data_IF_626170004456
#
_entry.id   IF_626170004456
#
_cell.length_a   1.000
_cell.length_b   1.000
_cell.length_c   1.000
_cell.angle_alpha   90.00
_cell.angle_beta   90.00
_cell.angle_gamma   90.00
#
_symmetry.space_group_name_H-M   'P 1'
#
loop_
_entity.id
_entity.type
_entity.pdbx_description
1 polymer ?
#
# COMPACT_ATOMS: atom_id res chain seq x y z
N UNK A 1 12.64 4.17 -4.94
CA UNK A 1 13.19 3.74 -5.98
C UNK A 1 12.69 2.26 -6.34
N UNK A 2 11.40 1.74 -5.66
CA UNK A 2 11.85 0.56 -5.57
C UNK A 2 11.49 -0.14 -7.02
N UNK A 3 11.47 0.19 -8.09
CA UNK A 3 11.02 -0.21 -9.50
C UNK A 3 12.61 -0.63 -10.05
N UNK A 4 13.85 0.35 -9.97
CA UNK A 4 14.75 -0.32 -10.65
C UNK A 4 15.73 -1.27 -9.30
N UNK A 5 15.53 -1.54 -8.30
CA UNK A 5 15.77 -2.98 -8.15
C UNK A 5 15.43 -4.18 -8.55
N UNK A 6 14.81 -4.00 -9.68
CA UNK A 6 13.86 -5.38 -10.49
C UNK A 6 14.84 -4.91 -11.88
N UNK A 7 15.00 -6.19 -12.46
CA UNK A 7 15.45 -6.34 -13.86
C UNK A 7 14.48 -6.08 -14.85
N UNK A 8 14.88 -5.18 -16.01
CA UNK A 8 13.62 -5.03 -16.92
C UNK A 8 13.41 -6.07 -17.47
N UNK A 9 12.75 -6.25 -18.02
CA UNK A 9 12.00 -7.66 -19.08
C UNK A 9 12.40 -6.97 -20.33
N UNK A 10 12.06 -5.72 -20.66
CA UNK A 10 12.13 -5.28 -21.86
C UNK A 10 13.63 -4.55 -22.26
N UNK A 11 13.95 -4.64 -23.72
CA UNK A 11 14.91 -3.81 -23.97
C UNK A 11 14.83 -2.21 -24.33
N UNK A 12 15.03 -1.31 -23.32
CA UNK A 12 14.94 0.12 -23.42
C UNK A 12 16.59 0.60 -24.02
N UNK A 13 16.84 1.40 -25.06
CA UNK A 13 17.85 2.09 -25.10
C UNK A 13 18.24 3.76 -25.10
N UNK A 14 19.13 4.31 -24.49
CA UNK A 14 19.08 5.58 -24.47
C UNK A 14 20.21 6.10 -25.02
N UNK A 15 19.94 7.52 -25.70
CA UNK A 15 21.31 8.08 -26.26
C UNK A 15 21.74 8.87 -24.63
N UNK A 16 23.55 8.69 -24.75
CA UNK A 16 23.80 8.99 -23.39
C UNK A 16 23.82 10.16 -23.60
N UNK A 17 23.15 11.61 -22.77
CA UNK A 17 23.48 12.92 -22.60
C UNK A 17 24.63 13.34 -22.00
N UNK A 18 25.26 14.62 -22.34
CA UNK A 18 26.31 15.12 -21.25
C UNK A 18 26.79 14.64 -19.97
N UNK A 19 25.74 14.51 -19.14
CA UNK A 19 26.03 14.04 -18.06
C UNK A 19 26.50 12.45 -17.59
N UNK A 20 26.64 11.71 -18.72
CA UNK A 20 27.69 10.54 -19.28
C UNK A 20 28.51 10.60 -19.04
N UNK A 21 29.39 12.08 -19.69
CA UNK A 21 30.79 12.47 -20.14
C UNK A 21 31.24 11.72 -20.97
N UNK A 22 32.17 10.78 -21.54
CA UNK A 22 32.73 9.93 -22.32
C UNK A 22 31.99 9.19 -22.88
N UNK A 23 30.96 9.09 -22.59
CA UNK A 23 29.58 7.96 -23.39
C UNK A 23 29.02 9.03 -24.05
N UNK A 24 28.90 10.25 -23.67
CA UNK A 24 27.78 11.28 -24.43
C UNK A 24 27.49 10.80 -26.07
N UNK A 25 26.46 10.81 -26.06
CA UNK A 25 26.04 10.29 -27.83
C UNK A 25 26.12 8.65 -27.83
N UNK A 26 26.65 7.81 -26.78
CA UNK A 26 26.60 6.43 -27.03
C UNK A 26 25.08 6.09 -26.98
N UNK A 27 25.25 4.96 -26.97
CA UNK A 27 23.24 4.20 -26.77
C UNK A 27 24.11 3.38 -25.49
N UNK A 28 23.38 3.42 -25.03
CA UNK A 28 23.13 2.76 -23.33
C UNK A 28 21.91 1.17 -23.72
N UNK A 29 21.89 0.54 -22.78
CA UNK A 29 20.69 -0.21 -22.63
C UNK A 29 20.56 -0.36 -20.99
N UNK A 30 19.51 0.15 -20.99
CA UNK A 30 18.45 -0.07 -19.25
C UNK A 30 18.61 -1.19 -18.94
N UNK A 31 19.24 -1.64 -17.98
CA UNK A 31 19.07 -3.16 -17.40
C UNK A 31 17.77 -3.13 -16.26
N UNK A 32 17.51 -2.14 -16.07
CA UNK A 32 16.97 -2.09 -14.26
C UNK A 32 15.81 -1.70 -15.10
N UNK A 33 14.58 -1.51 -14.60
CA UNK A 33 13.05 -1.61 -14.31
C UNK A 33 12.97 0.39 -13.93
N UNK A 34 12.61 1.36 -15.07
CA UNK A 34 12.45 2.35 -14.58
C UNK A 34 11.35 2.94 -14.38
N UNK A 35 11.00 4.11 -14.05
CA UNK A 35 9.43 4.49 -13.75
C UNK A 35 9.27 5.16 -15.01
N UNK A 36 7.97 4.99 -15.48
CA UNK A 36 7.39 5.09 -17.01
C UNK A 36 7.38 4.48 -17.76
N UNK A 37 8.24 3.23 -17.42
CA UNK A 37 8.77 2.06 -18.42
C UNK A 37 7.11 1.14 -18.68
N UNK A 38 6.73 0.93 -19.49
CA UNK A 38 5.31 0.09 -19.59
C UNK A 38 5.26 -1.11 -18.70
N UNK A 39 6.30 -1.64 -18.61
CA UNK A 39 6.44 -3.17 -17.86
C UNK A 39 6.78 -2.90 -16.45
N UNK A 40 7.59 -1.90 -16.32
CA UNK A 40 8.05 -1.85 -14.75
C UNK A 40 7.66 -1.75 -13.43
N UNK A 41 6.14 -1.70 -13.12
CA UNK A 41 5.72 -2.48 -12.33
C UNK A 41 5.40 -3.96 -12.49
N UNK A 42 5.35 -4.86 -13.56
CA UNK A 42 5.03 -5.54 -13.50
C UNK A 42 6.78 -6.51 -13.19
N UNK A 43 7.38 -5.98 -13.73
CA UNK A 43 8.97 -6.81 -13.62
C UNK A 43 8.86 -6.59 -11.71
N UNK A 44 8.85 -5.20 -11.44
CA UNK A 44 9.57 -5.04 -9.77
C UNK A 44 8.11 -6.53 -9.35
N UNK A 45 7.22 -6.23 -9.70
CA UNK A 45 6.32 -7.27 -8.86
C UNK A 45 6.68 -8.55 -8.99
N UNK A 46 7.10 -9.18 -10.43
CA UNK A 46 7.37 -10.49 -10.74
C UNK A 46 8.64 -10.65 -9.69
N UNK A 47 9.42 -9.76 -9.54
CA UNK A 47 10.74 -9.62 -8.65
C UNK A 47 11.03 -10.14 -7.48
N UNK A 48 9.01 -9.29 -7.10
CA UNK A 48 9.28 -9.22 -5.45
C UNK A 48 8.15 -10.41 -5.29
N UNK A 49 7.84 -11.16 -6.26
CA UNK A 49 6.95 -12.51 -6.32
C UNK A 49 7.77 -13.47 -5.51
N UNK A 50 8.89 -13.26 -6.76
CA UNK A 50 10.14 -14.72 -7.01
C UNK A 50 10.89 -14.11 -5.64
N UNK A 51 11.04 -13.48 -4.79
CA UNK A 51 11.54 -12.97 -3.89
C UNK A 51 11.02 -13.82 -2.40
N UNK A 52 9.85 -13.52 -2.37
CA UNK A 52 8.80 -13.94 -1.60
C UNK A 52 8.61 -15.33 -1.35
N UNK A 53 8.37 -16.30 -2.49
CA UNK A 53 7.96 -17.24 -3.03
C UNK A 53 9.62 -18.32 -2.35
N UNK A 54 10.47 -17.28 -2.78
CA UNK A 54 12.12 -17.96 -2.37
C UNK A 54 12.52 -17.95 -0.55
N UNK A 55 11.54 -17.05 -0.08
CA UNK A 55 11.70 -17.06 1.63
C UNK A 55 10.45 -17.91 2.25
N UNK A 56 9.91 -18.84 1.43
CA UNK A 56 8.57 -19.45 1.36
C UNK A 56 7.54 -19.20 1.83
N UNK A 57 7.23 -18.14 1.57
CA UNK A 57 5.93 -17.30 2.11
C UNK A 57 4.71 -17.64 0.34
N UNK A 58 3.92 -18.11 0.52
CA UNK A 58 3.18 -18.29 -0.67
C UNK A 58 1.82 -16.90 -0.28
N UNK A 59 1.47 -16.93 -1.28
CA UNK A 59 -0.27 -15.95 -1.25
C UNK A 59 -0.78 -16.67 -1.05
N UNK A 60 -1.76 -15.61 -0.79
CA UNK A 60 -3.33 -15.81 0.01
C UNK A 60 -4.03 -15.39 -1.13
N UNK A 61 -5.15 -17.21 -1.51
CA UNK A 61 -6.34 -17.02 -2.21
C UNK A 61 -7.09 -15.80 -2.08
N UNK A 62 -7.57 -15.35 -1.34
CA UNK A 62 -8.18 -13.39 -1.47
C UNK A 62 -7.25 -12.80 -1.97
N UNK A 63 -6.51 -12.60 -1.98
CA UNK A 63 -5.89 -11.23 -2.21
C UNK A 63 -4.28 -11.95 -2.63
N UNK A 64 -3.74 -11.90 -3.84
CA UNK A 64 -2.13 -12.46 -4.22
C UNK A 64 -1.22 -10.95 -3.32
N UNK A 65 -1.51 -9.79 -3.07
CA UNK A 65 -0.49 -9.07 -2.54
C UNK A 65 -0.45 -9.47 -0.92
N UNK A 66 -1.19 -10.16 -0.02
CA UNK A 66 -1.23 -10.47 0.88
C UNK A 66 -0.17 -11.96 1.11
N UNK A 67 0.66 -12.15 1.60
CA UNK A 67 1.92 -13.38 1.74
C UNK A 67 1.47 -13.47 2.75
N UNK A 68 1.91 -15.49 2.84
CA UNK A 68 1.42 -16.08 4.14
C UNK A 68 2.72 -17.05 4.06
N UNK A 69 2.96 -16.92 5.38
CA UNK A 69 4.22 -18.71 6.04
C UNK A 69 3.78 -19.42 7.37
N UNK A 70 3.46 -20.32 7.19
CA UNK A 70 3.35 -21.22 8.35
C UNK A 70 5.00 -20.81 9.28
N UNK A 71 4.90 -21.40 10.96
CA UNK A 71 5.34 -20.24 11.63
C UNK A 71 5.33 -21.06 13.20
N UNK A 72 6.10 -20.71 14.01
CA UNK A 72 5.93 -21.15 15.40
C UNK A 72 7.09 -20.08 16.36
N UNK A 73 5.75 -20.41 16.99
CA UNK A 73 5.94 -18.94 18.57
C UNK A 73 7.15 -19.72 19.46
N UNK A 74 7.78 -19.39 20.36
CA UNK A 74 8.48 -20.10 21.19
C UNK A 74 8.21 -20.68 21.99
N UNK A 75 6.97 -21.07 22.77
CA UNK A 75 6.39 -21.94 23.32
C UNK A 75 5.98 -23.33 21.62
N UNK A 76 6.13 -23.32 20.79
CA UNK A 76 6.03 -24.47 20.31
C UNK A 76 4.99 -24.31 19.32
N UNK A 77 4.12 -22.88 19.99
CA UNK A 77 2.95 -22.77 18.92
C UNK A 77 2.53 -22.66 17.74
N UNK A 78 1.65 -23.21 16.70
CA UNK A 78 1.95 -22.86 15.71
C UNK A 78 1.00 -21.97 15.30
N UNK A 79 1.27 -20.73 14.12
CA UNK A 79 1.06 -19.66 13.70
C UNK A 79 1.49 -19.52 12.55
N UNK A 80 0.67 -18.27 11.90
CA UNK A 80 0.93 -17.63 10.56
C UNK A 80 1.87 -16.17 10.43
N UNK A 81 2.76 -16.17 9.81
CA UNK A 81 3.39 -15.14 9.19
C UNK A 81 2.84 -14.44 8.37
N UNK A 82 2.42 -12.96 7.93
CA UNK A 82 1.68 -12.37 7.36
C UNK A 82 2.44 -11.20 6.68
N UNK A 83 2.62 -10.70 5.60
CA UNK A 83 3.24 -9.59 4.53
C UNK A 83 2.26 -9.21 3.55
N UNK A 84 1.96 -8.13 3.68
CA UNK A 84 0.92 -7.30 3.21
C UNK A 84 1.79 -6.14 1.92
N UNK A 85 2.22 -6.63 0.93
CA UNK A 85 2.42 -5.70 -0.14
C UNK A 85 2.18 -4.62 -0.85
N UNK A 86 2.55 -3.58 -0.84
CA UNK A 86 1.61 -2.41 -2.21
C UNK A 86 2.62 -1.90 -2.65
N UNK A 87 3.11 -1.95 -3.70
CA UNK A 87 4.70 -1.40 -4.26
C UNK A 87 5.92 -1.11 -3.66
N UNK A 88 6.08 -0.58 -3.28
CA UNK A 88 7.47 -0.08 -2.03
C UNK A 88 6.88 -0.08 -0.45
N UNK A 89 5.45 -0.27 -0.21
CA UNK A 89 4.90 -0.27 1.46
C UNK A 89 4.87 -1.59 1.47
N UNK A 90 5.37 -1.87 2.77
CA UNK A 90 5.27 -3.59 3.51
C UNK A 90 4.70 -3.27 4.89
N UNK A 91 3.77 -4.06 5.15
CA UNK A 91 3.50 -4.37 6.06
C UNK A 91 4.05 -5.85 7.31
N UNK A 92 4.41 -6.19 7.94
CA UNK A 92 5.17 -7.46 8.46
C UNK A 92 4.11 -7.68 9.89
N UNK A 93 3.25 -8.84 9.75
CA UNK A 93 2.57 -9.50 10.83
C UNK A 93 3.40 -10.60 11.29
N UNK A 94 4.07 -10.52 12.55
CA UNK A 94 4.56 -11.40 12.52
C UNK A 94 5.34 -11.85 14.24
N UNK A 95 5.70 -12.77 15.02
CA UNK A 95 6.27 -12.00 16.46
C UNK A 95 7.96 -11.86 16.01
N UNK A 96 8.31 -11.59 15.39
CA UNK A 96 9.95 -11.37 14.83
C UNK A 96 9.78 -10.52 13.33
N UNK A 97 8.72 -9.40 13.71
CA UNK A 97 8.66 -8.70 12.02
C UNK A 97 9.86 -7.96 11.90
N UNK A 98 10.32 -7.16 11.93
CA UNK A 98 11.73 -6.49 12.25
C UNK A 98 12.72 -7.75 11.23
N UNK A 99 12.97 -9.36 11.88
CA UNK A 99 14.00 -10.20 11.20
C UNK A 99 13.18 -10.33 9.84
N UNK A 100 12.17 -10.21 9.47
CA UNK A 100 11.78 -10.86 8.48
C UNK A 100 11.71 -9.84 7.29
N UNK A 101 11.38 -8.43 7.67
CA UNK A 101 12.12 -7.14 6.90
C UNK A 101 13.12 -6.89 6.67
N UNK A 102 14.45 -6.85 7.69
CA UNK A 102 15.56 -6.31 8.09
C UNK A 102 16.61 -7.47 7.23
N UNK A 103 16.50 -8.93 7.69
CA UNK A 103 17.26 -9.77 7.46
C UNK A 103 16.71 -10.88 6.20
N UNK A 104 15.28 -11.34 6.06
CA UNK A 104 15.33 -11.66 5.06
C UNK A 104 14.78 -11.05 4.12
N UNK A 105 13.91 -10.52 3.87
CA UNK A 105 13.49 -9.23 2.59
C UNK A 105 14.65 -8.24 2.12
N UNK A 106 14.96 -8.01 3.35
CA UNK A 106 16.29 -7.02 3.26
C UNK A 106 17.81 -7.57 2.69
N UNK A 107 17.45 -8.82 2.38
CA UNK A 107 19.09 -9.09 1.43
C UNK A 107 18.75 -9.05 0.03
N UNK A 108 17.28 -9.05 -0.50
CA UNK A 108 17.61 -8.73 -1.91
C UNK A 108 16.57 -7.43 -2.79
N UNK A 109 15.81 -6.48 -1.20
CA UNK A 109 15.76 -5.49 -1.85
C UNK A 109 16.49 -3.99 -0.65
N UNK A 110 16.65 -2.80 -1.29
CA UNK A 110 17.25 -1.78 -0.31
C UNK A 110 16.06 -1.18 0.05
N UNK A 111 16.16 -1.46 1.93
CA UNK A 111 14.90 -0.70 2.38
C UNK A 111 16.04 0.25 2.95
N UNK A 112 15.04 1.73 3.36
CA UNK A 112 15.43 2.87 4.23
C UNK A 112 15.01 1.86 5.67
N UNK A 113 16.56 2.21 6.42
CA UNK A 113 16.47 1.49 7.40
C UNK A 113 15.63 2.61 8.68
N UNK A 114 15.61 3.92 8.24
CA UNK A 114 14.57 5.28 8.91
C UNK A 114 13.14 4.38 9.04
N UNK A 115 12.39 4.05 8.08
CA UNK A 115 11.59 3.34 7.89
C UNK A 115 10.88 1.98 8.23
N UNK A 116 11.60 1.46 8.51
CA UNK A 116 11.68 -0.06 9.80
C UNK A 116 11.47 -0.10 11.37
N UNK A 117 10.02 -0.15 11.07
CA UNK A 117 9.74 0.07 12.68
C UNK A 117 8.25 -0.33 12.68
N UNK A 118 7.50 -0.02 14.24
CA UNK A 118 6.18 -0.09 14.02
C UNK A 118 5.07 0.96 13.36
N UNK A 119 4.44 0.58 12.57
CA UNK A 119 3.44 1.18 11.43
C UNK A 119 2.48 2.80 11.89
N UNK A 120 2.50 4.01 11.77
CA UNK A 120 2.12 4.97 12.11
C UNK A 120 1.04 4.93 10.76
N UNK A 121 1.58 5.01 9.34
CA UNK A 121 0.44 5.17 8.60
C UNK A 121 0.87 3.80 7.70
N UNK A 122 -0.04 3.18 6.96
CA UNK A 122 -0.50 2.38 6.03
C UNK A 122 -1.58 2.25 4.97
N UNK A 123 -1.28 2.68 3.71
CA UNK A 123 -2.01 3.07 2.75
C UNK A 123 -3.24 4.31 2.98
N UNK A 124 -2.88 5.11 3.79
CA UNK A 124 -3.25 6.44 4.23
C UNK A 124 -4.32 5.73 6.07
N UNK A 125 -4.42 5.39 6.25
CA UNK A 125 -4.38 4.62 7.31
C UNK A 125 -3.70 4.73 8.44
N UNK A 126 -4.35 5.34 9.78
CA UNK A 126 -3.34 5.81 10.85
C UNK A 126 -3.66 4.23 11.61
N UNK A 127 -2.65 3.29 11.56
CA UNK A 127 -2.53 2.32 12.63
C UNK A 127 -2.00 2.74 13.86
N UNK A 128 -2.62 2.25 15.10
CA UNK A 128 -1.98 2.68 16.29
C UNK A 128 -2.54 1.32 17.04
N UNK A 129 -1.92 1.29 18.63
CA UNK A 129 -2.15 0.49 19.82
C UNK A 129 -3.25 0.70 20.20
N UNK A 130 -4.76 -0.20 20.63
CA UNK A 130 -5.34 -0.05 21.55
C UNK A 130 -5.66 -0.78 22.49
N UNK A 131 -5.71 -0.62 23.72
CA UNK A 131 -6.30 -1.49 25.05
C UNK A 131 -7.72 -1.70 24.90
N UNK A 132 -8.31 -3.03 24.65
CA UNK A 132 -9.34 -3.54 24.73
C UNK A 132 -10.10 -3.30 26.40
N UNK A 133 -11.07 -3.37 26.38
CA UNK A 133 -12.03 -3.35 27.71
C UNK A 133 -11.43 -4.57 28.01
N UNK A 134 -11.08 -5.90 27.87
CA UNK A 134 -10.39 -7.03 28.66
C UNK A 134 -9.00 -6.81 28.77
N UNK A 135 -8.52 -5.78 28.72
CA UNK A 135 -7.34 -5.22 28.99
C UNK A 135 -5.90 -5.75 28.00
N UNK A 136 -6.48 -6.15 26.63
CA UNK A 136 -5.98 -6.84 25.97
C UNK A 136 -5.35 -6.07 24.68
N UNK A 137 -4.27 -5.97 24.10
CA UNK A 137 -3.79 -4.70 23.99
C UNK A 137 -3.27 -5.34 21.65
N UNK A 138 -4.13 -4.72 21.07
CA UNK A 138 -4.06 -5.07 20.00
C UNK A 138 -4.03 -3.98 18.96
N UNK A 139 -3.91 -4.28 17.98
CA UNK A 139 -3.49 -3.19 16.45
C UNK A 139 -5.05 -2.62 15.97
N UNK A 140 -5.18 -1.36 15.92
CA UNK A 140 -5.74 -0.65 15.16
C UNK A 140 -5.88 -0.03 13.92
N UNK A 141 -6.45 -0.13 12.84
CA UNK A 141 -6.60 0.42 11.78
C UNK A 141 -7.06 1.39 11.50
N UNK A 142 -7.30 2.42 11.16
CA UNK A 142 -8.24 3.20 11.15
C UNK A 142 -8.21 4.59 9.87
N UNK A 143 -8.90 4.65 9.06
CA UNK A 143 -9.65 5.38 7.78
C UNK A 143 -9.82 7.07 8.21
N UNK A 144 -10.23 7.16 9.29
CA UNK A 144 -11.10 8.26 9.74
C UNK A 144 -10.36 9.76 9.17
N UNK A 145 -8.80 10.06 9.00
CA UNK A 145 -8.29 11.29 8.62
C UNK A 145 -8.47 11.05 7.02
N UNK A 146 -8.50 10.09 6.18
CA UNK A 146 -8.84 10.09 4.77
C UNK A 146 -10.06 10.47 4.65
N UNK A 147 -11.09 10.20 5.70
CA UNK A 147 -12.43 10.38 5.59
C UNK A 147 -12.82 12.07 6.09
N UNK A 148 -12.35 11.83 6.59
CA UNK A 148 -12.88 13.57 7.22
C UNK A 148 -11.68 14.39 5.93
N UNK A 149 -10.67 14.46 5.30
CA UNK A 149 -10.00 14.91 4.36
C UNK A 149 -11.19 15.36 3.15
N UNK A 150 -11.37 13.70 2.73
CA UNK A 150 -12.55 13.39 1.57
C UNK A 150 -13.45 14.71 1.93
N UNK A 151 -14.33 14.35 2.79
CA UNK A 151 -15.51 15.24 3.10
C UNK A 151 -14.97 16.61 3.18
N UNK A 152 -14.11 17.33 3.60
CA UNK A 152 -13.64 18.64 3.75
C UNK A 152 -13.42 19.09 2.24
N UNK A 153 -12.69 18.55 1.30
CA UNK A 153 -12.53 18.96 -0.05
C UNK A 153 -13.91 18.94 -0.92
N UNK A 154 -15.07 17.91 -0.55
CA UNK A 154 -15.92 17.61 -1.23
C UNK A 154 -16.73 18.86 -0.61
N UNK A 155 -16.89 19.22 0.48
CA UNK A 155 -17.36 20.77 1.52
C UNK A 155 -16.98 21.51 0.34
N UNK A 156 -15.54 21.78 -0.15
CA UNK A 156 -14.43 23.09 -0.36
C UNK A 156 -15.59 23.16 -1.18
N UNK A 157 -15.24 21.85 -2.04
CA UNK A 157 -16.06 21.83 -3.71
C UNK A 157 -16.90 22.67 -4.05
N UNK A 158 -17.91 21.78 -3.33
CA UNK A 158 -19.88 22.79 -3.37
C UNK A 158 -19.72 24.15 -3.39
N UNK A 159 -18.99 24.30 -1.92
CA UNK A 159 -18.88 25.87 -1.49
C UNK A 159 -18.34 26.66 -2.46
N UNK A 160 -17.35 26.25 -2.83
CA UNK A 160 -16.73 27.12 -4.45
C UNK A 160 -17.85 27.40 -6.25
N UNK A 161 -18.51 25.69 -5.98
CA UNK A 161 -18.91 25.83 -7.28
C UNK A 161 -20.36 26.69 -6.93
N UNK A 162 -21.02 26.63 -5.80
CA UNK A 162 -22.44 26.80 -5.51
C UNK A 162 -22.10 28.33 -5.12
N UNK A 163 -20.99 29.34 -5.09
CA UNK A 163 -20.87 30.04 -4.26
C UNK A 163 -21.78 31.60 -4.42
N UNK A 164 -22.32 31.43 -5.42
CA UNK A 164 -23.28 33.02 -5.94
C UNK A 164 -24.58 32.09 -5.61
N UNK A 165 -25.23 30.69 -5.03
CA UNK A 165 -26.14 30.50 -5.44
C UNK A 165 -26.93 30.40 -3.72
N UNK A 166 -28.34 31.23 -4.15
CA UNK A 166 -29.16 31.57 -2.72
C UNK A 166 -29.66 30.58 -1.77
N UNK A 167 -29.13 29.38 -2.75
CA UNK A 167 -29.31 27.99 -1.88
C UNK A 167 -28.63 27.66 -0.53
N UNK A 168 -27.65 28.39 -0.57
CA UNK A 168 -26.32 27.91 -0.12
C UNK A 168 -26.20 27.55 1.42
N UNK A 169 -27.43 28.43 1.81
CA UNK A 169 -27.36 28.38 3.60
C UNK A 169 -28.36 27.09 3.78
N UNK A 170 -29.09 26.37 2.93
CA UNK A 170 -29.85 24.74 3.05
C UNK A 170 -28.72 23.93 3.39
N UNK A 171 -28.64 23.29 4.41
CA UNK A 171 -27.78 22.19 5.57
C UNK A 171 -27.95 21.22 3.92
N UNK A 172 -28.37 20.99 3.01
CA UNK A 172 -28.75 20.14 2.00
C UNK A 172 -27.38 19.07 1.69
N UNK A 173 -26.19 19.67 1.95
CA UNK A 173 -25.04 18.65 1.07
C UNK A 173 -24.65 18.15 2.31
N UNK A 174 -24.73 17.82 3.80
CA UNK A 174 -24.27 16.94 4.64
C UNK A 174 -25.22 16.86 5.75
N UNK A 175 -26.06 15.82 5.66
CA UNK A 175 -26.80 15.87 6.98
C UNK A 175 -26.20 15.63 8.45
N UNK A 176 -26.29 16.25 9.56
CA UNK A 176 -25.81 16.09 10.80
C UNK A 176 -25.31 15.18 11.19
N UNK A 177 -26.05 14.07 11.05
CA UNK A 177 -25.97 12.65 11.18
C UNK A 177 -26.47 11.56 10.39
N UNK A 178 -25.50 11.28 9.52
CA UNK A 178 -25.59 9.78 8.73
C UNK A 178 -25.30 9.19 9.04
N UNK A 179 -26.49 8.04 9.69
CA UNK A 179 -26.52 6.88 10.34
C UNK A 179 -25.62 6.19 9.61
N UNK A 180 -25.95 5.89 8.44
CA UNK A 180 -24.80 4.48 7.53
C UNK A 180 -24.64 5.36 6.29
N UNK A 181 -23.74 5.05 5.24
CA UNK A 181 -23.65 5.79 4.06
C UNK A 181 -24.57 5.20 3.20
N UNK A 182 -25.21 3.63 3.56
CA UNK A 182 -26.09 2.84 2.85
C UNK A 182 -27.53 2.63 3.96
N UNK A 183 -28.44 2.46 3.44
CA UNK A 183 -29.68 1.79 4.03
C UNK A 183 -29.24 0.79 4.88
N UNK A 184 -30.31 0.94 5.82
CA UNK A 184 -30.02 -0.76 6.69
C UNK A 184 -30.42 -2.04 5.89
N UNK A 185 -31.38 -1.75 4.70
CA UNK A 185 -31.60 -2.65 3.60
C UNK A 185 -30.91 -2.47 2.37
N UNK A 186 -30.02 -2.07 2.30
CA UNK A 186 -29.30 -1.86 1.52
C UNK A 186 -28.83 -3.72 0.91
N UNK A 187 -28.98 -4.22 -0.80
CA UNK A 187 -28.69 -5.18 -0.91
C UNK A 187 -28.33 -4.80 -2.19
N UNK A 188 -26.56 -5.17 -2.13
CA UNK A 188 -25.61 -4.81 -3.77
C UNK A 188 -26.05 -5.66 -4.92
N UNK A 189 -26.46 -7.04 -4.14
CA UNK A 189 -26.39 -7.57 -5.51
C UNK A 189 -28.38 -7.81 -5.82
N UNK A 190 -29.00 -7.29 -5.08
CA UNK A 190 -30.71 -6.78 -5.87
C UNK A 190 -31.10 -5.68 -6.66
N UNK A 191 -29.93 -4.24 -5.89
CA UNK A 191 -30.35 -3.28 -6.19
C UNK A 191 -29.14 -2.56 -7.36
N UNK A 192 -28.97 -3.76 -8.25
CA UNK A 192 -28.21 -3.12 -9.94
C UNK A 192 -29.79 -2.73 -10.57
N UNK A 193 -30.02 -1.08 -10.77
CA UNK A 193 -30.77 -0.99 -11.50
C UNK A 193 -30.17 -1.02 -12.80
N UNK A 194 -31.05 -1.58 -14.05
CA UNK A 194 -30.40 -2.19 -15.33
C UNK A 194 -29.68 -0.34 -15.63
#
# INVERSE_FOLDING_TARGET
NAYIQAPSSEKHYVICGPEFGEHEGKKALIKRALYGGKCAGRDYWLHLRSCMEFLGFSPCKADPDVWMRASKREDNTDYWEYVLLYVDDCLCISTHPEEIIRKEIGKYFLMKEASIGPPDIYLGGKVSQVELETGEICWSFSSSQYVQEACRNVRKYLKDRYKDDPIQDRQYFMPKKAGAPLSNNYRPEIDVSP
#
